data_IF_924111153233
#
_entry.id   IF_924111153233
#
_cell.length_a   1.000
_cell.length_b   1.000
_cell.length_c   1.000
_cell.angle_alpha   90.00
_cell.angle_beta   90.00
_cell.angle_gamma   90.00
#
_symmetry.space_group_name_H-M   'P 1'
#
loop_
_entity.id
_entity.type
_entity.pdbx_description
1 polymer ?
#
# COMPACT_ATOMS: atom_id res chain seq x y z
N UNK A 1 -74.96 3.03 34.47
CA UNK A 1 -73.82 2.61 34.10
C UNK A 1 -73.52 2.00 32.97
N UNK A 2 -74.43 0.32 32.85
CA UNK A 2 -74.39 -0.81 32.17
C UNK A 2 -74.51 -0.60 31.18
N UNK A 3 -75.63 -0.03 30.39
CA UNK A 3 -76.36 0.67 29.31
C UNK A 3 -75.18 1.56 28.58
N UNK A 4 -74.37 2.24 28.85
CA UNK A 4 -73.33 3.33 28.89
C UNK A 4 -72.27 2.14 28.34
N UNK A 5 -71.96 1.42 28.91
CA UNK A 5 -70.92 0.36 28.95
C UNK A 5 -70.63 -0.25 27.70
N UNK A 6 -72.55 -0.89 27.26
CA UNK A 6 -72.45 -1.71 26.20
C UNK A 6 -72.43 -1.24 25.13
N UNK A 7 -72.64 0.24 25.24
CA UNK A 7 -72.86 1.27 23.84
C UNK A 7 -71.50 1.27 23.35
N UNK A 8 -70.43 2.17 24.54
CA UNK A 8 -69.21 2.23 24.09
C UNK A 8 -68.49 0.64 23.37
N UNK A 9 -69.10 -0.35 24.28
CA UNK A 9 -68.29 -1.84 23.21
C UNK A 9 -68.77 -2.28 21.89
N UNK A 10 -69.97 -1.76 21.87
CA UNK A 10 -70.42 -1.77 20.63
C UNK A 10 -69.81 -0.97 19.15
N UNK A 11 -69.70 0.32 19.44
CA UNK A 11 -69.17 1.24 18.78
C UNK A 11 -67.79 1.01 18.59
N UNK A 12 -67.48 0.48 19.75
CA UNK A 12 -65.50 0.30 19.84
C UNK A 12 -65.66 -1.73 18.72
N UNK A 13 -66.42 -2.03 18.88
CA UNK A 13 -66.27 -2.87 17.91
C UNK A 13 -66.63 -2.56 16.23
N UNK A 14 -67.50 -1.62 16.28
CA UNK A 14 -68.14 -1.40 14.69
C UNK A 14 -66.87 -1.05 13.94
N UNK A 15 -66.07 -0.22 14.84
CA UNK A 15 -65.21 0.56 14.56
C UNK A 15 -64.03 -0.16 14.19
N UNK A 16 -64.09 -1.41 15.01
CA UNK A 16 -62.39 -1.77 14.84
C UNK A 16 -62.78 -2.81 13.36
N UNK A 17 -64.35 -3.16 13.04
CA UNK A 17 -64.40 -3.77 11.65
C UNK A 17 -64.64 -2.87 10.98
N UNK A 18 -64.78 -1.70 11.15
CA UNK A 18 -64.55 -0.41 9.54
C UNK A 18 -63.56 -0.84 9.52
N UNK A 19 -62.08 -0.33 10.16
CA UNK A 19 -60.84 -0.46 9.93
C UNK A 19 -60.12 -2.06 9.13
N UNK A 20 -60.57 -3.43 9.57
CA UNK A 20 -60.58 -4.57 9.30
C UNK A 20 -61.04 -4.18 7.69
N UNK A 21 -62.20 -3.92 7.46
CA UNK A 21 -62.78 -3.56 5.83
C UNK A 21 -61.95 -3.01 5.38
N UNK A 22 -62.24 -1.73 5.71
CA UNK A 22 -60.83 -0.68 5.33
C UNK A 22 -59.57 -0.68 4.57
N UNK A 23 -59.07 -1.92 5.55
CA UNK A 23 -57.64 -2.22 4.92
C UNK A 23 -57.83 -3.83 4.33
N UNK A 24 -58.91 -4.60 4.30
CA UNK A 24 -58.91 -5.80 3.78
C UNK A 24 -59.64 -5.33 2.14
N UNK A 25 -60.35 -4.21 2.02
CA UNK A 25 -61.02 -4.25 1.12
C UNK A 25 -61.00 -3.23 0.14
N UNK A 26 -59.91 -2.44 0.27
CA UNK A 26 -59.23 -2.10 -0.85
C UNK A 26 -58.42 -2.70 -1.04
N UNK A 27 -58.66 -3.44 -2.63
CA UNK A 27 -57.17 -3.75 -3.35
C UNK A 27 -55.98 -2.70 -3.58
N UNK A 28 -54.91 -3.33 -3.11
CA UNK A 28 -54.02 -2.25 -3.32
C UNK A 28 -54.00 -2.85 -4.65
N UNK A 29 -54.23 -1.79 -5.76
CA UNK A 29 -54.00 -1.77 -6.97
C UNK A 29 -52.27 -1.98 -7.32
N UNK A 30 -51.75 -2.56 -6.81
CA UNK A 30 -50.28 -3.03 -7.35
C UNK A 30 -50.41 -2.71 -8.97
N UNK A 31 -50.45 -1.32 -9.24
CA UNK A 31 -49.95 -1.70 -11.18
C UNK A 31 -49.27 -1.78 -10.99
N UNK A 32 -48.53 -2.90 -11.77
CA UNK A 32 -47.30 -3.42 -12.22
C UNK A 32 -46.19 -2.49 -12.26
N UNK A 33 -44.89 -2.07 -11.73
CA UNK A 33 -44.12 -0.73 -12.31
C UNK A 33 -44.05 -1.05 -13.84
N UNK A 34 -43.93 0.32 -13.97
CA UNK A 34 -44.13 0.72 -15.87
C UNK A 34 -42.85 -0.71 -16.91
N UNK A 35 -43.12 -0.45 -17.74
CA UNK A 35 -42.38 -1.92 -17.54
C UNK A 35 -40.46 -1.71 -18.16
N UNK A 36 -40.31 -0.47 -18.48
CA UNK A 36 -39.11 0.41 -18.10
C UNK A 36 -38.50 0.29 -16.82
N UNK A 37 -38.88 0.37 -15.35
CA UNK A 37 -38.74 0.14 -14.51
C UNK A 37 -38.42 -1.46 -14.23
N UNK A 38 -38.85 -2.47 -14.84
CA UNK A 38 -38.79 -3.70 -14.89
C UNK A 38 -37.18 -4.25 -15.80
N UNK A 39 -37.28 -3.54 -16.88
CA UNK A 39 -35.71 -3.50 -17.84
C UNK A 39 -35.11 -2.91 -16.89
N UNK A 40 -34.75 -2.22 -16.20
CA UNK A 40 -33.62 -1.39 -15.63
C UNK A 40 -33.41 -2.12 -14.64
N UNK A 41 -34.39 -2.76 -13.52
CA UNK A 41 -33.71 -4.06 -12.56
C UNK A 41 -33.77 -5.45 -13.24
N UNK A 42 -33.63 -5.72 -14.20
CA UNK A 42 -33.24 -6.77 -15.08
C UNK A 42 -31.85 -6.89 -15.75
N UNK A 43 -31.28 -5.76 -15.81
CA UNK A 43 -29.64 -5.65 -15.08
C UNK A 43 -29.17 -6.48 -14.62
N UNK A 44 -29.37 -6.56 -13.44
CA UNK A 44 -28.39 -7.71 -12.24
C UNK A 44 -29.29 -8.92 -11.97
N UNK A 45 -28.58 -9.93 -12.18
CA UNK A 45 -29.19 -11.22 -11.99
C UNK A 45 -28.53 -11.51 -10.52
N UNK A 46 -29.24 -11.34 -9.66
CA UNK A 46 -28.76 -11.30 -7.88
C UNK A 46 -28.92 -13.08 -8.18
N UNK A 47 -29.20 -14.13 -8.58
CA UNK A 47 -28.90 -15.35 -8.90
C UNK A 47 -27.47 -15.79 -9.34
N UNK A 48 -27.40 -15.51 -10.15
CA UNK A 48 -25.52 -14.94 -10.79
C UNK A 48 -25.01 -14.60 -9.58
N UNK A 49 -25.14 -13.63 -8.90
CA UNK A 49 -24.19 -12.35 -7.84
C UNK A 49 -23.84 -14.08 -6.86
N UNK A 50 -25.25 -14.66 -6.62
CA UNK A 50 -24.91 -15.17 -5.16
C UNK A 50 -24.37 -16.71 -5.78
N UNK A 51 -24.46 -17.40 -6.82
CA UNK A 51 -23.58 -18.38 -7.34
C UNK A 51 -22.29 -18.11 -7.81
N UNK A 52 -22.05 -16.58 -8.17
CA UNK A 52 -20.73 -16.49 -8.31
C UNK A 52 -19.84 -16.43 -7.23
N UNK A 53 -20.29 -15.68 -5.83
CA UNK A 53 -20.16 -15.66 -4.70
C UNK A 53 -19.70 -16.82 -4.07
N UNK A 54 -20.66 -17.67 -4.14
CA UNK A 54 -20.43 -19.17 -3.67
C UNK A 54 -18.97 -20.04 -4.12
N UNK A 55 -18.88 -19.59 -5.21
CA UNK A 55 -17.37 -20.15 -6.16
C UNK A 55 -16.34 -19.71 -5.88
N UNK A 56 -16.65 -18.70 -4.76
CA UNK A 56 -15.24 -18.22 -4.16
C UNK A 56 -14.55 -18.80 -2.96
N UNK A 57 -13.70 -19.64 -3.73
CA UNK A 57 -12.93 -20.68 -2.32
C UNK A 57 -11.70 -19.99 -1.81
N UNK A 58 -11.84 -19.83 -0.54
CA UNK A 58 -10.77 -19.43 0.57
C UNK A 58 -9.43 -20.42 0.37
N UNK A 59 -9.10 -21.78 0.02
CA UNK A 59 -8.31 -22.68 0.17
C UNK A 59 -7.51 -22.36 -1.23
N UNK A 60 -8.59 -22.02 -2.10
CA UNK A 60 -7.61 -21.41 -3.64
C UNK A 60 -7.08 -20.50 -3.40
N UNK A 61 -7.46 -19.26 -2.78
CA UNK A 61 -7.03 -18.00 -2.57
C UNK A 61 -5.99 -18.18 -1.72
N UNK A 62 -5.41 -19.09 -0.55
CA UNK A 62 -4.44 -19.54 0.12
C UNK A 62 -3.36 -19.67 -1.08
N UNK A 63 -3.78 -20.78 -1.69
CA UNK A 63 -3.11 -21.97 -2.77
C UNK A 63 -2.05 -20.61 -3.74
N UNK A 64 -2.66 -19.83 -3.86
CA UNK A 64 -3.02 -18.16 -4.99
C UNK A 64 -1.46 -17.87 -4.49
N UNK A 65 -2.26 -17.37 -3.11
CA UNK A 65 -1.31 -16.75 -2.45
C UNK A 65 0.03 -17.18 -1.51
N UNK A 66 -0.05 -18.54 -1.34
CA UNK A 66 1.42 -19.07 -1.24
C UNK A 66 2.14 -19.63 -2.38
N UNK A 67 1.70 -19.47 -3.66
CA UNK A 67 2.17 -19.65 -4.94
C UNK A 67 2.92 -18.34 -5.25
N UNK A 68 2.18 -17.66 -5.52
CA UNK A 68 2.82 -16.15 -5.91
C UNK A 68 3.81 -14.91 -4.51
N UNK A 69 4.05 -15.83 -3.23
CA UNK A 69 4.69 -15.10 -2.32
C UNK A 69 5.80 -16.45 -2.21
N UNK A 70 6.28 -17.47 -3.29
CA UNK A 70 7.64 -18.32 -2.81
C UNK A 70 8.61 -17.64 -2.93
N UNK A 71 8.90 -16.54 -3.62
CA UNK A 71 10.30 -16.14 -4.01
C UNK A 71 10.04 -14.48 -4.21
N UNK A 72 11.12 -13.76 -4.23
CA UNK A 72 11.27 -12.32 -4.22
C UNK A 72 11.31 -12.22 -5.58
N UNK A 73 10.02 -11.22 -5.87
CA UNK A 73 9.61 -10.80 -6.86
C UNK A 73 9.55 -9.22 -7.70
N UNK A 74 10.78 -8.74 -7.15
CA UNK A 74 10.96 -7.81 -7.73
C UNK A 74 10.74 -6.55 -9.24
N UNK A 75 10.02 -5.55 -9.82
CA UNK A 75 9.87 -5.53 -10.67
C UNK A 75 11.43 -5.72 -11.74
N UNK A 76 10.63 -6.22 -12.60
CA UNK A 76 11.99 -6.72 -14.14
C UNK A 76 13.26 -8.01 -13.33
N UNK A 77 12.69 -8.30 -12.24
CA UNK A 77 13.45 -9.77 -11.82
C UNK A 77 12.82 -10.88 -12.33
N UNK A 78 13.64 -12.27 -12.37
CA UNK A 78 13.20 -13.26 -12.97
C UNK A 78 11.68 -14.02 -12.49
N UNK A 79 11.90 -13.44 -11.05
CA UNK A 79 10.82 -13.87 -10.07
C UNK A 79 9.34 -13.17 -10.59
N UNK A 80 9.68 -11.84 -10.89
CA UNK A 80 8.59 -10.85 -11.62
C UNK A 80 8.09 -11.50 -12.94
N UNK A 81 8.76 -11.99 -13.51
CA UNK A 81 8.62 -12.90 -14.92
C UNK A 81 7.70 -14.36 -14.68
N UNK A 82 8.22 -14.58 -13.79
CA UNK A 82 7.38 -16.03 -13.17
C UNK A 82 5.72 -15.70 -12.40
N UNK A 83 5.84 -14.61 -12.17
CA UNK A 83 4.50 -13.83 -11.46
C UNK A 83 3.73 -13.74 -12.89
N UNK A 84 4.23 -12.84 -14.20
CA UNK A 84 3.73 -13.09 -14.90
C UNK A 84 3.33 -14.19 -16.39
N UNK A 85 4.34 -14.88 -15.98
CA UNK A 85 3.64 -16.17 -16.63
C UNK A 85 2.77 -17.18 -15.98
N UNK A 86 2.85 -16.67 -14.34
CA UNK A 86 1.68 -17.72 -13.92
C UNK A 86 0.47 -17.59 -13.89
N UNK A 87 -0.12 -15.74 -14.02
CA UNK A 87 -0.78 -15.10 -14.41
C UNK A 87 -1.30 -15.42 -15.39
N UNK A 88 -0.46 -15.36 -16.79
CA UNK A 88 -0.55 -15.80 -18.05
C UNK A 88 -1.73 -17.14 -18.57
N UNK A 89 -0.71 -18.62 -17.99
CA UNK A 89 -0.92 -19.63 -17.74
C UNK A 89 -2.51 -19.62 -17.34
N UNK A 90 -2.95 -18.90 -15.99
CA UNK A 90 -4.30 -19.23 -15.39
C UNK A 90 -5.24 -18.81 -16.01
N UNK A 91 -5.22 -17.59 -17.18
CA UNK A 91 -5.95 -16.64 -17.85
C UNK A 91 -6.35 -17.02 -19.13
N UNK A 92 -5.17 -17.81 -19.23
CA UNK A 92 -5.32 -19.04 -20.97
C UNK A 92 -5.69 -19.52 -20.88
N UNK A 93 -6.20 -19.87 -19.67
CA UNK A 93 -6.52 -22.13 -19.46
C UNK A 93 -8.03 -21.84 -20.12
N UNK A 94 -8.00 -22.97 -20.89
CA UNK A 94 -9.49 -23.46 -21.72
C UNK A 94 -10.30 -23.19 -21.03
N UNK A 95 -10.73 -23.96 -19.75
CA UNK A 95 -11.58 -24.31 -19.14
C UNK A 95 -12.47 -23.14 -17.79
N UNK A 96 -10.99 -22.65 -17.37
CA UNK A 96 -11.41 -21.48 -16.55
C UNK A 96 -10.78 -20.28 -16.59
N UNK A 97 -10.25 -20.10 -17.89
CA UNK A 97 -9.75 -18.48 -18.06
C UNK A 97 -10.82 -17.78 -18.62
N UNK A 98 -9.95 -16.46 -19.71
CA UNK A 98 -10.88 -15.40 -19.85
C UNK A 98 -11.22 -15.28 -21.36
N UNK A 99 -11.59 -14.67 -22.12
CA UNK A 99 -11.65 -15.07 -23.86
C UNK A 99 -10.13 -14.57 -23.98
N UNK A 100 -9.69 -13.96 -23.36
CA UNK A 100 -7.79 -13.49 -24.20
C UNK A 100 -7.60 -12.29 -22.90
N UNK A 101 -6.41 -13.19 -22.58
CA UNK A 101 -5.08 -12.58 -21.80
C UNK A 101 -3.88 -12.33 -23.09
N UNK A 102 -2.98 -11.60 -22.63
CA UNK A 102 -1.69 -11.56 -23.84
C UNK A 102 -0.70 -10.03 -22.37
N UNK A 103 0.69 -10.40 -23.06
CA UNK A 103 1.86 -9.83 -22.27
C UNK A 103 1.41 -8.40 -22.96
N UNK A 104 2.00 -7.24 -22.29
CA UNK A 104 2.13 -6.15 -22.96
C UNK A 104 3.52 -5.48 -22.06
N UNK A 105 4.15 -4.66 -22.72
CA UNK A 105 5.64 -4.46 -22.32
C UNK A 105 6.23 -3.26 -22.87
N UNK A 106 7.02 -2.41 -21.49
CA UNK A 106 7.02 -1.16 -21.16
C UNK A 106 8.73 -0.88 -20.62
N UNK A 107 9.45 -0.17 -21.75
CA UNK A 107 10.54 -0.27 -21.39
C UNK A 107 10.82 1.11 -20.77
N UNK A 108 10.81 0.95 -19.14
CA UNK A 108 10.56 2.01 -18.11
C UNK A 108 11.68 2.16 -17.70
N UNK A 109 12.38 3.58 -17.16
CA UNK A 109 13.26 3.45 -15.83
C UNK A 109 13.14 3.44 -14.65
N UNK A 110 14.42 2.50 -14.17
CA UNK A 110 13.40 1.99 -12.92
C UNK A 110 15.41 2.14 -11.74
N UNK A 111 15.06 2.17 -10.82
CA UNK A 111 16.43 2.51 -9.63
C UNK A 111 16.16 1.15 -8.99
N UNK A 112 17.40 0.86 -9.02
CA UNK A 112 18.01 -0.17 -8.45
C UNK A 112 19.32 -0.10 -6.99
N UNK A 113 19.85 -0.64 -6.12
CA UNK A 113 20.83 -0.57 -5.17
C UNK A 113 22.32 -1.32 -6.13
N UNK A 114 23.40 -0.86 -6.56
CA UNK A 114 24.46 -2.01 -7.48
C UNK A 114 24.91 -2.85 -6.12
N UNK A 115 24.87 -3.96 -6.35
CA UNK A 115 25.33 -5.42 -5.68
C UNK A 115 26.82 -5.75 -5.30
N UNK A 116 27.24 -4.68 -6.06
CA UNK A 116 28.87 -4.87 -6.17
C UNK A 116 29.13 -3.72 -4.88
N UNK A 117 28.43 -2.59 -4.86
CA UNK A 117 28.95 -1.24 -4.23
C UNK A 117 27.46 -0.65 -3.70
N UNK A 118 27.41 -2.07 -2.10
CA UNK A 118 26.49 -1.65 -1.63
C UNK A 118 26.57 -0.61 -0.79
N UNK A 119 25.01 0.25 -0.41
CA UNK A 119 24.88 1.28 -0.29
C UNK A 119 25.23 1.29 1.61
N UNK A 120 25.83 1.79 2.57
CA UNK A 120 26.26 1.58 3.66
C UNK A 120 25.97 3.24 4.47
N UNK A 121 25.69 2.95 5.75
CA UNK A 121 25.93 3.85 7.03
C UNK A 121 26.48 3.74 7.80
N UNK A 122 27.87 5.04 8.21
CA UNK A 122 28.99 4.44 8.77
C UNK A 122 29.10 5.54 9.83
N UNK A 123 28.85 5.57 11.49
CA UNK A 123 29.47 6.63 12.40
C UNK A 123 31.06 6.90 12.31
N UNK A 124 31.65 7.68 12.15
CA UNK A 124 33.04 8.19 11.99
C UNK A 124 33.55 8.87 13.01
N UNK A 125 34.80 9.06 13.76
CA UNK A 125 35.37 9.79 14.25
C UNK A 125 36.10 11.01 13.66
N UNK A 126 36.51 11.98 14.22
CA UNK A 126 36.75 13.69 13.48
C UNK A 126 38.13 13.19 12.38
N UNK A 127 39.02 11.77 12.64
CA UNK A 127 39.90 11.54 12.18
C UNK A 127 39.77 10.85 10.71
N UNK A 128 38.28 10.23 10.50
CA UNK A 128 37.97 9.62 9.46
C UNK A 128 37.79 7.52 9.54
N UNK A 129 38.02 7.84 10.98
CA UNK A 129 38.16 5.90 11.24
C UNK A 129 36.75 5.35 11.47
N UNK A 130 35.97 4.11 11.23
CA UNK A 130 34.89 3.98 11.45
C UNK A 130 34.37 3.41 12.75
N UNK A 131 33.36 3.94 13.43
CA UNK A 131 33.22 3.35 14.98
C UNK A 131 32.46 2.17 14.72
N UNK A 132 31.47 2.63 13.81
CA UNK A 132 29.85 2.01 13.80
C UNK A 132 29.88 1.76 12.42
N UNK A 133 29.24 0.82 11.95
CA UNK A 133 28.28 0.57 10.98
C UNK A 133 27.02 -0.02 11.01
N UNK A 134 26.45 0.71 10.52
CA UNK A 134 24.98 0.04 10.40
C UNK A 134 24.95 -0.56 9.34
N UNK A 135 23.43 -1.51 9.77
CA UNK A 135 23.74 -2.77 9.32
C UNK A 135 22.73 -2.76 7.53
N UNK A 136 23.48 -3.55 6.84
CA UNK A 136 23.05 -3.10 5.52
C UNK A 136 22.35 -4.05 4.87
N UNK A 137 21.73 -5.05 5.12
CA UNK A 137 20.40 -5.85 4.98
C UNK A 137 19.62 -6.33 6.23
N UNK A 138 18.09 -6.87 6.34
CA UNK A 138 17.69 -7.53 7.52
C UNK A 138 18.18 -8.48 7.65
N UNK A 139 17.68 -9.26 8.82
CA UNK A 139 18.33 -10.52 9.75
C UNK A 139 17.55 -11.16 9.11
N UNK A 140 18.23 -12.25 8.59
CA UNK A 140 17.44 -13.51 8.49
C UNK A 140 16.20 -14.67 9.28
N UNK A 141 14.96 -14.13 9.82
CA UNK A 141 14.60 -15.01 10.57
C UNK A 141 13.92 -16.38 10.23
N UNK A 142 13.56 -16.64 9.12
CA UNK A 142 13.26 -17.86 8.35
C UNK A 142 14.06 -18.52 7.45
N UNK A 143 14.04 -19.38 6.84
CA UNK A 143 14.68 -20.04 5.81
C UNK A 143 14.97 -19.31 4.53
N UNK A 144 13.52 -19.09 4.48
CA UNK A 144 12.54 -18.58 2.97
C UNK A 144 13.69 -17.01 2.56
N UNK A 145 14.01 -16.41 3.57
CA UNK A 145 14.42 -14.82 3.95
C UNK A 145 15.84 -14.87 3.22
N UNK A 146 16.68 -16.27 2.96
CA UNK A 146 18.35 -16.50 2.46
C UNK A 146 18.73 -16.49 1.14
N UNK A 147 16.77 -15.98 0.48
CA UNK A 147 17.05 -15.74 -1.41
C UNK A 147 18.02 -14.53 -1.59
N UNK A 148 18.98 -14.91 -2.79
CA UNK A 148 19.90 -13.93 -3.15
C UNK A 148 19.06 -12.87 -3.83
N UNK A 149 18.00 -13.58 -3.96
CA UNK A 149 17.04 -11.66 -4.98
C UNK A 149 16.28 -10.72 -3.87
N UNK A 150 16.92 -11.08 -2.50
CA UNK A 150 16.40 -10.01 -1.57
C UNK A 150 17.30 -8.95 -1.64
N UNK A 151 16.70 -7.82 -2.46
CA UNK A 151 17.73 -6.45 -2.45
C UNK A 151 17.65 -5.89 -0.99
N UNK A 152 18.98 -5.23 -1.29
CA UNK A 152 19.34 -4.58 0.24
C UNK A 152 18.13 -2.84 0.12
N UNK A 153 17.82 -2.91 1.55
CA UNK A 153 16.83 -1.62 1.97
C UNK A 153 17.60 -0.55 0.62
N UNK A 154 16.74 0.07 0.49
CA UNK A 154 17.33 1.61 -0.38
C UNK A 154 16.41 2.87 -0.65
N UNK A 155 16.92 3.60 -0.82
CA UNK A 155 15.52 4.68 -1.51
C UNK A 155 15.80 4.77 -2.71
N UNK A 156 15.06 4.25 -3.72
CA UNK A 156 14.56 3.81 -4.86
C UNK A 156 14.45 5.45 -5.73
N UNK A 157 14.95 5.91 -6.58
CA UNK A 157 15.45 7.18 -7.37
C UNK A 157 16.22 8.12 -6.09
N UNK A 158 17.18 7.52 -5.31
CA UNK A 158 17.65 8.60 -4.79
C UNK A 158 19.21 8.53 -5.85
N UNK A 159 19.66 9.69 -5.65
CA UNK A 159 20.64 10.24 -6.31
C UNK A 159 22.11 9.13 -5.52
N UNK A 160 23.46 8.61 -6.58
CA UNK A 160 24.01 8.55 -5.52
C UNK A 160 24.80 9.08 -5.02
N UNK A 161 25.42 9.34 -3.83
CA UNK A 161 26.54 9.86 -3.33
C UNK A 161 27.40 9.66 -2.13
N UNK A 162 28.29 10.28 -1.26
CA UNK A 162 28.94 9.86 -0.28
C UNK A 162 29.22 10.62 0.64
N UNK A 163 27.79 11.66 1.31
CA UNK A 163 27.59 12.77 1.86
C UNK A 163 27.97 12.05 3.38
N UNK A 164 29.01 13.40 3.88
CA UNK A 164 28.91 13.31 5.52
C UNK A 164 29.21 14.52 5.88
N UNK A 165 28.62 14.41 6.96
CA UNK A 165 27.57 15.40 7.96
C UNK A 165 27.37 15.22 9.43
N UNK A 166 27.43 16.20 10.44
CA UNK A 166 26.71 15.73 11.62
C UNK A 166 24.98 15.28 11.83
N UNK A 167 25.00 14.46 12.22
CA UNK A 167 23.77 13.86 12.47
C UNK A 167 22.77 14.89 13.16
N UNK A 168 21.35 14.75 12.46
CA UNK A 168 20.06 16.00 13.05
C UNK A 168 19.25 14.84 13.32
N UNK A 169 18.38 14.96 13.95
CA UNK A 169 17.00 14.50 13.88
C UNK A 169 15.98 15.34 13.76
N UNK A 170 14.81 14.98 12.88
CA UNK A 170 14.70 15.86 11.89
C UNK A 170 13.05 15.33 11.99
N UNK A 171 12.85 14.45 13.34
CA UNK A 171 11.13 14.14 13.35
C UNK A 171 10.84 13.55 12.13
N UNK A 172 9.57 13.59 11.33
CA UNK A 172 8.98 13.16 10.17
C UNK A 172 9.31 14.02 8.65
N UNK A 173 10.48 14.87 9.37
CA UNK A 173 11.22 15.20 8.01
C UNK A 173 9.77 16.42 6.95
N UNK A 174 9.18 17.25 7.77
CA UNK A 174 8.19 17.95 7.33
C UNK A 174 9.03 19.50 7.24
N UNK A 175 8.12 20.67 6.61
CA UNK A 175 8.85 21.22 6.33
C UNK A 175 8.68 22.68 7.71
N UNK A 176 7.83 22.30 8.68
CA UNK A 176 7.46 22.70 9.75
C UNK A 176 8.75 21.94 11.04
N UNK A 177 9.16 21.13 10.58
CA UNK A 177 10.20 20.20 11.76
C UNK A 177 11.62 20.76 11.63
N UNK A 178 11.66 21.10 9.98
CA UNK A 178 13.19 22.10 9.98
C UNK A 178 13.62 23.09 10.40
N UNK A 179 11.82 23.88 10.05
CA UNK A 179 12.20 25.53 10.66
C UNK A 179 12.36 25.61 12.22
N UNK A 180 11.80 24.53 12.98
CA UNK A 180 11.89 24.34 14.26
C UNK A 180 13.32 24.32 14.95
N UNK A 181 14.11 23.13 14.37
CA UNK A 181 15.38 23.15 14.49
C UNK A 181 16.27 24.41 14.19
N UNK A 182 16.01 25.27 13.05
CA UNK A 182 16.12 26.58 13.06
C UNK A 182 15.78 27.52 13.73
N UNK A 183 14.86 27.67 14.23
CA UNK A 183 14.41 28.63 15.47
C UNK A 183 15.05 28.07 16.87
N UNK A 184 15.36 26.82 16.70
CA UNK A 184 16.35 26.20 18.44
C UNK A 184 18.18 27.23 18.02
N UNK A 185 18.59 27.26 16.59
CA UNK A 185 19.61 27.83 16.90
C UNK A 185 20.65 26.55 16.62
N UNK A 186 19.78 25.69 15.57
CA UNK A 186 20.42 24.49 15.08
C UNK A 186 20.55 24.65 13.57
N UNK A 187 22.48 24.75 13.33
CA UNK A 187 22.79 25.23 12.26
C UNK A 187 22.68 23.82 11.23
N UNK A 188 21.88 23.85 10.28
CA UNK A 188 21.86 22.26 9.26
C UNK A 188 22.56 22.15 8.07
N UNK A 189 23.48 23.22 7.81
CA UNK A 189 24.13 23.33 6.98
C UNK A 189 25.27 22.23 6.59
N UNK A 190 25.68 20.82 5.48
CA UNK A 190 26.35 20.25 5.72
C UNK A 190 26.06 18.73 6.88
N UNK A 191 24.76 18.75 7.16
CA UNK A 191 24.17 17.85 8.16
C UNK A 191 23.77 16.88 7.25
N UNK A 192 23.89 15.22 7.76
CA UNK A 192 22.92 14.26 7.52
C UNK A 192 21.59 14.23 8.65
N UNK A 193 20.09 14.26 7.99
CA UNK A 193 19.12 14.37 8.67
C UNK A 193 18.55 12.82 9.04
N UNK A 194 18.35 12.10 9.99
CA UNK A 194 17.22 11.89 10.60
C UNK A 194 16.02 11.62 11.00
N UNK A 195 15.47 11.10 9.84
CA UNK A 195 13.95 10.78 10.05
C UNK A 195 13.36 9.56 10.44
N UNK A 196 11.99 9.65 10.93
CA UNK A 196 11.10 8.76 11.02
C UNK A 196 10.04 8.50 9.69
N UNK A 197 9.21 7.51 9.19
CA UNK A 197 8.38 7.53 8.25
C UNK A 197 7.01 7.91 8.95
N UNK A 198 6.00 8.12 8.05
CA UNK A 198 5.15 9.21 8.37
C UNK A 198 4.77 10.15 8.24
N UNK A 199 4.00 11.25 8.07
CA UNK A 199 3.68 12.27 7.83
C UNK A 199 4.37 13.17 6.44
N UNK A 200 5.38 13.61 6.03
CA UNK A 200 5.67 13.91 5.21
C UNK A 200 5.71 12.58 3.69
N UNK A 201 5.46 12.64 2.94
CA UNK A 201 6.16 11.41 1.73
C UNK A 201 7.39 11.39 1.50
N UNK A 202 7.50 10.42 1.50
CA UNK A 202 8.97 10.04 1.26
C UNK A 202 10.12 10.70 0.80
N UNK A 203 9.51 11.41 -0.58
CA UNK A 203 10.87 12.11 -1.86
C UNK A 203 10.29 13.46 -1.12
N UNK A 204 9.46 13.80 -0.22
CA UNK A 204 9.29 14.78 0.54
C UNK A 204 10.54 15.41 2.05
N UNK A 205 10.41 14.30 2.54
CA UNK A 205 11.19 14.07 3.25
C UNK A 205 12.79 15.07 3.18
N UNK A 206 13.74 14.80 2.04
CA UNK A 206 14.63 14.76 1.41
C UNK A 206 14.64 16.27 0.64
N UNK A 207 13.41 16.68 0.32
CA UNK A 207 13.36 17.93 -0.85
C UNK A 207 12.88 18.63 0.42
N UNK A 208 12.55 18.88 1.19
CA UNK A 208 12.23 19.77 2.61
C UNK A 208 13.41 19.88 3.48
N UNK A 209 14.28 19.07 3.20
CA UNK A 209 16.23 18.88 3.95
C UNK A 209 16.91 20.16 3.00
N UNK A 210 16.62 19.89 1.88
CA UNK A 210 17.51 20.50 0.96
C UNK A 210 18.00 21.92 0.72
N UNK A 211 16.65 22.98 1.04
CA UNK A 211 16.56 24.25 1.47
C UNK A 211 17.25 24.55 2.87
N UNK A 212 17.70 23.97 3.59
CA UNK A 212 18.59 23.89 4.75
C UNK A 212 20.05 23.49 4.48
N UNK A 213 20.52 23.19 3.57
CA UNK A 213 21.73 22.64 3.14
C UNK A 213 21.97 21.31 3.80
N UNK A 214 21.11 20.59 4.09
CA UNK A 214 21.15 19.25 4.48
C UNK A 214 21.74 18.34 3.19
N UNK A 215 22.85 17.74 3.39
CA UNK A 215 23.35 16.69 2.59
C UNK A 215 23.11 15.64 2.10
N UNK A 216 22.29 14.74 3.24
CA UNK A 216 21.75 13.43 3.17
C UNK A 216 20.79 13.14 4.21
N UNK A 217 19.68 12.39 3.91
CA UNK A 217 18.77 11.93 4.71
C UNK A 217 18.68 10.32 4.75
N UNK A 218 18.49 10.12 6.34
CA UNK A 218 18.12 8.90 6.54
C UNK A 218 17.00 8.42 6.94
N UNK A 219 16.23 7.40 6.82
CA UNK A 219 14.73 7.46 6.78
C UNK A 219 14.82 5.89 7.88
N UNK A 220 13.89 5.82 9.07
CA UNK A 220 13.51 4.55 9.75
C UNK A 220 11.90 4.91 10.37
N UNK A 221 11.78 3.29 10.36
CA UNK A 221 10.45 3.27 10.98
C UNK A 221 10.33 3.39 12.28
N UNK A 222 10.15 4.19 12.99
CA UNK A 222 9.95 4.14 14.92
C UNK A 222 8.67 3.02 15.17
N UNK A 223 8.93 2.40 16.38
CA UNK A 223 8.01 1.33 16.81
C UNK A 223 6.99 1.70 17.67
N UNK A 224 7.06 3.21 17.55
CA UNK A 224 5.88 3.92 18.22
C UNK A 224 4.70 4.39 17.12
N UNK A 225 4.97 4.18 15.97
CA UNK A 225 4.68 4.45 14.53
C UNK A 225 3.91 3.03 13.83
N UNK A 226 4.10 1.93 14.58
CA UNK A 226 3.77 0.79 13.98
C UNK A 226 3.69 -0.42 14.41
N UNK A 227 4.51 -0.29 15.84
CA UNK A 227 4.46 -1.53 16.35
C UNK A 227 4.32 -1.86 18.31
N UNK A 228 3.10 -0.63 18.22
CA UNK A 228 2.80 -0.22 19.76
C UNK A 228 3.87 -0.37 20.70
N UNK A 229 4.99 0.59 20.46
CA UNK A 229 6.79 0.50 21.16
C UNK A 229 7.02 -0.76 21.48
N UNK A 230 6.72 -1.93 21.04
CA UNK A 230 7.37 -3.20 20.74
C UNK A 230 8.97 -3.38 19.73
N UNK A 231 9.66 -4.15 20.41
CA UNK A 231 11.18 -4.17 19.48
C UNK A 231 11.73 -5.16 19.67
N UNK A 232 11.99 -6.31 19.78
CA UNK A 232 12.75 -7.45 20.46
C UNK A 232 12.30 -8.50 19.27
N UNK A 233 13.89 -9.29 18.92
CA UNK A 233 13.34 -10.35 18.15
C UNK A 233 13.30 -11.23 18.41
N UNK A 234 13.04 -11.40 19.80
CA UNK A 234 12.85 -13.17 20.27
C UNK A 234 11.58 -13.45 20.67
N UNK A 235 10.39 -12.78 21.01
CA UNK A 235 9.12 -12.69 21.53
C UNK A 235 7.94 -11.39 21.03
N UNK A 236 8.43 -10.33 20.56
CA UNK A 236 7.38 -9.40 20.66
C UNK A 236 7.25 -9.22 18.62
N UNK A 237 8.17 -9.45 18.19
CA UNK A 237 8.34 -8.95 16.85
C UNK A 237 8.04 -10.07 15.84
N UNK A 238 7.99 -10.05 14.02
CA UNK A 238 8.22 -11.17 13.31
C UNK A 238 9.85 -12.18 14.10
N UNK A 239 9.15 -13.48 14.22
CA UNK A 239 8.03 -14.44 13.59
C UNK A 239 7.53 -14.52 14.76
N UNK A 240 6.98 -13.91 16.09
CA UNK A 240 6.83 -14.55 16.90
C UNK A 240 5.47 -13.48 16.68
N UNK A 241 4.79 -12.50 15.97
CA UNK A 241 3.91 -11.56 16.14
C UNK A 241 3.74 -10.98 14.30
N UNK A 242 2.59 -10.38 14.30
CA UNK A 242 2.59 -9.46 12.90
C UNK A 242 3.48 -8.27 13.07
N UNK A 243 3.95 -7.84 14.01
CA UNK A 243 4.95 -6.45 14.25
C UNK A 243 6.33 -6.50 13.89
N UNK A 244 6.46 -5.34 13.51
CA UNK A 244 8.43 -5.15 12.42
C UNK A 244 9.13 -5.68 13.28
N UNK A 245 10.02 -6.71 12.80
CA UNK A 245 11.29 -6.61 13.70
C UNK A 245 12.14 -5.78 13.69
N UNK A 246 13.03 -5.35 14.74
CA UNK A 246 14.32 -4.55 15.02
C UNK A 246 15.22 -4.54 13.81
N UNK A 247 15.62 -5.83 12.72
CA UNK A 247 15.96 -5.58 11.56
C UNK A 247 15.21 -5.53 9.98
N UNK A 248 13.78 -4.71 10.40
CA UNK A 248 13.53 -4.47 9.38
C UNK A 248 13.34 -3.24 8.70
N UNK A 249 13.62 -3.07 7.08
CA UNK A 249 13.77 -2.08 7.02
C UNK A 249 12.50 -1.62 5.89
N UNK A 250 11.59 -0.18 6.12
CA UNK A 250 10.19 -0.17 4.64
C UNK A 250 11.43 0.41 3.38
N UNK A 251 11.00 -0.68 2.20
CA UNK A 251 11.58 0.00 1.23
C UNK A 251 10.87 0.81 0.29
N UNK A 252 10.53 1.74 -1.03
CA UNK A 252 10.39 2.63 -1.02
C UNK A 252 10.43 3.39 -2.54
N UNK A 253 9.89 4.36 -3.77
CA UNK A 253 9.76 4.85 -4.10
C UNK A 253 10.19 5.98 -3.80
N UNK A 254 11.09 7.05 -4.05
CA UNK A 254 11.29 8.12 -3.53
C UNK A 254 11.09 9.06 -4.93
N UNK A 255 10.65 8.77 -5.59
CA UNK A 255 10.21 9.62 -6.79
C UNK A 255 8.91 10.49 -6.25
N UNK A 256 9.24 11.86 -6.78
CA UNK A 256 7.96 12.68 -6.71
C UNK A 256 6.51 12.03 -7.45
N UNK A 257 6.71 11.87 -8.75
CA UNK A 257 5.61 11.43 -9.54
C UNK A 257 5.02 10.10 -9.78
N UNK A 258 4.48 9.84 -10.55
CA UNK A 258 3.91 8.24 -11.09
C UNK A 258 4.45 8.07 -12.53
N UNK A 259 4.63 6.91 -12.69
CA UNK A 259 4.38 6.88 -14.65
C UNK A 259 6.06 7.00 -14.54
N UNK A 260 6.68 6.47 -15.67
CA UNK A 260 7.89 6.70 -16.33
C UNK A 260 8.59 8.12 -16.50
N UNK A 261 9.53 8.19 -15.59
CA UNK A 261 10.09 10.04 -15.27
C UNK A 261 10.87 10.27 -16.42
N UNK A 262 11.22 9.41 -17.39
CA UNK A 262 11.57 9.75 -19.02
C UNK A 262 10.37 9.65 -20.19
N UNK A 263 9.67 9.75 -19.80
CA UNK A 263 8.29 9.65 -20.49
C UNK A 263 6.84 10.16 -20.13
N UNK A 264 6.85 11.36 -19.60
CA UNK A 264 5.71 11.98 -18.70
C UNK A 264 5.10 12.04 -19.93
N UNK A 265 4.08 12.05 -19.58
CA UNK A 265 2.16 11.77 -20.60
C UNK A 265 2.43 10.68 -22.12
N UNK A 266 3.66 10.25 -21.81
CA UNK A 266 3.67 9.65 -23.30
C UNK A 266 3.90 7.62 -23.19
N UNK A 267 3.20 6.70 -23.37
CA UNK A 267 3.75 5.30 -23.17
C UNK A 267 5.35 4.92 -23.40
N UNK A 268 6.26 4.42 -22.52
CA UNK A 268 7.71 4.01 -22.39
C UNK A 268 7.69 2.77 -23.57
N UNK A 269 7.23 3.09 -25.33
CA UNK A 269 7.53 2.09 -25.79
C UNK A 269 8.87 2.52 -26.54
N UNK A 270 9.31 1.44 -27.33
CA UNK A 270 10.45 1.33 -28.37
C UNK A 270 10.21 2.53 -29.05
N UNK A 271 11.16 3.44 -29.46
CA UNK A 271 11.55 5.20 -30.33
C UNK A 271 10.66 5.72 -29.52
N UNK A 272 9.81 5.54 -28.51
CA UNK A 272 9.28 6.84 -27.45
C UNK A 272 10.79 7.62 -26.92
N UNK A 273 10.47 9.21 -27.41
CA UNK A 273 11.37 10.22 -26.82
C UNK A 273 11.38 10.05 -25.33
N UNK A 274 12.94 10.43 -24.81
CA UNK A 274 13.30 10.11 -23.49
C UNK A 274 13.84 11.40 -22.94
N UNK A 275 12.95 11.71 -21.83
CA UNK A 275 14.01 12.85 -21.32
C UNK A 275 15.85 12.14 -20.77
N UNK A 276 16.58 13.22 -20.65
CA UNK A 276 17.39 12.76 -20.14
C UNK A 276 17.55 12.46 -18.56
N UNK A 277 18.33 11.52 -18.08
CA UNK A 277 18.03 10.65 -16.54
C UNK A 277 18.87 12.02 -15.58
N UNK A 278 19.78 13.39 -16.55
CA UNK A 278 20.44 14.26 -15.40
C UNK A 278 19.19 15.12 -15.30
N UNK A 279 18.10 15.52 -15.70
CA UNK A 279 17.07 16.20 -15.50
C UNK A 279 15.87 15.94 -14.92
N UNK A 280 15.67 14.51 -14.53
CA UNK A 280 14.52 14.47 -13.44
C UNK A 280 15.30 14.09 -11.75
#
# INVERSE_FOLDING_TARGET
>A
MIKILISLLCCAVLFTVGILIGHYAIPRSSTPPPSWLTEVAKDVDESFIEAFLSEVNNLQIQENLKELTKAPHMATTPGDEDTVNYMLKRWQDPDSGLDQAWREEYMVYLSFPDPQNPNKVTVVNSSGEVLHTVREKEKNYTSDQNDPEVVQPYAAYSPPGTPKGKLVYANQGKPSDYQQLVNQGVDLRNTIAITRYGGAGRAAKAINAAPYGVVGVLVYTDPLDINDDLMSDFNETYPHSWYMPPSGVERGSFATNYGDPLTPYLAAKEGTYRISPENI
#
